data_IF_064254027429
#
_entry.id   IF_064254027429
#
_cell.length_a   1.000
_cell.length_b   1.000
_cell.length_c   1.000
_cell.angle_alpha   90.00
_cell.angle_beta   90.00
_cell.angle_gamma   90.00
#
_symmetry.space_group_name_H-M   'P 1'
#
loop_
_entity.id
_entity.type
_entity.pdbx_description
1 polymer ?
#
# COMPACT_ATOMS: atom_id res chain seq x y z
N UNK A 1 2.66 -61.33 54.27
CA UNK A 1 2.71 -61.30 52.98
C UNK A 1 1.43 -61.20 52.32
N UNK A 2 0.26 -61.17 53.08
CA UNK A 2 -1.25 -60.73 52.32
C UNK A 2 -1.57 -59.17 52.11
N UNK A 3 -1.21 -58.39 53.20
CA UNK A 3 -1.40 -57.24 52.79
C UNK A 3 -1.23 -56.18 51.45
N UNK A 4 0.20 -56.94 50.52
CA UNK A 4 0.58 -56.73 49.27
C UNK A 4 -0.12 -57.18 48.18
N UNK A 5 -0.76 -58.75 48.28
CA UNK A 5 -1.25 -59.00 47.16
C UNK A 5 -2.54 -58.45 47.18
N UNK A 6 -2.99 -57.75 48.44
CA UNK A 6 -4.30 -57.29 48.14
C UNK A 6 -4.46 -55.73 47.83
N UNK A 7 -3.19 -55.03 47.78
CA UNK A 7 -2.94 -53.64 47.07
C UNK A 7 -2.64 -54.04 45.78
N UNK A 8 -2.08 -55.48 44.98
CA UNK A 8 -1.94 -55.33 43.79
C UNK A 8 -3.46 -55.92 43.49
N UNK A 9 -4.45 -56.62 43.86
CA UNK A 9 -6.01 -57.06 43.25
C UNK A 9 -6.62 -55.65 43.61
N UNK A 10 -6.46 -54.52 44.61
CA UNK A 10 -7.13 -53.02 44.10
C UNK A 10 -6.97 -52.65 43.16
N UNK A 11 -5.66 -52.63 42.73
CA UNK A 11 -5.32 -51.80 41.46
C UNK A 11 -5.92 -52.45 39.89
N UNK A 12 -5.84 -54.18 39.89
CA UNK A 12 -6.59 -54.39 39.04
C UNK A 12 -7.53 -54.24 38.46
N UNK A 13 -8.42 -54.15 39.66
CA UNK A 13 -9.92 -53.54 39.34
C UNK A 13 -9.99 -52.74 38.72
N UNK A 14 -9.80 -51.40 38.27
CA UNK A 14 -10.00 -50.29 37.44
C UNK A 14 -9.68 -50.38 36.02
N UNK A 15 -8.01 -51.77 35.90
CA UNK A 15 -8.00 -51.81 34.61
C UNK A 15 -8.46 -52.75 33.51
N UNK A 16 -8.92 -53.54 34.56
CA UNK A 16 -10.34 -54.68 33.97
C UNK A 16 -11.57 -53.88 33.85
N UNK A 17 -11.99 -53.05 34.74
CA UNK A 17 -13.10 -52.34 34.67
C UNK A 17 -13.00 -51.46 33.15
N UNK A 18 -11.86 -50.57 32.94
CA UNK A 18 -11.21 -49.91 31.64
C UNK A 18 -11.18 -50.82 30.71
N UNK A 19 -10.73 -51.79 30.38
CA UNK A 19 -10.69 -53.14 29.79
C UNK A 19 -11.95 -53.32 29.35
N UNK A 20 -13.22 -53.50 30.28
CA UNK A 20 -14.60 -53.89 29.70
C UNK A 20 -15.20 -52.98 29.23
N UNK A 21 -14.54 -51.66 29.84
CA UNK A 21 -15.35 -50.38 29.05
C UNK A 21 -14.75 -50.00 27.66
N UNK A 22 -13.81 -50.18 27.04
CA UNK A 22 -13.26 -50.25 25.83
C UNK A 22 -13.90 -51.07 24.78
N UNK A 23 -14.14 -52.54 25.53
CA UNK A 23 -14.66 -53.26 25.02
C UNK A 23 -16.44 -52.81 24.45
N UNK A 24 -17.06 -52.03 24.90
CA UNK A 24 -18.33 -51.49 24.82
C UNK A 24 -18.11 -50.54 23.66
N UNK A 25 -18.41 -50.70 22.39
CA UNK A 25 -18.43 -50.23 21.06
C UNK A 25 -19.84 -48.89 21.55
N UNK A 26 -19.61 -47.84 21.13
CA UNK A 26 -20.16 -46.53 21.14
C UNK A 26 -21.56 -47.48 20.06
N UNK A 27 -22.46 -47.90 21.02
CA UNK A 27 -24.11 -47.34 20.04
C UNK A 27 -24.64 -46.09 20.55
N UNK A 28 -24.64 -44.71 20.09
CA UNK A 28 -25.62 -43.99 20.31
C UNK A 28 -26.38 -44.08 21.58
N UNK A 29 -25.85 -44.16 22.64
CA UNK A 29 -27.04 -43.94 23.35
C UNK A 29 -28.11 -42.56 23.50
N UNK A 30 -29.14 -42.81 22.22
CA UNK A 30 -30.13 -42.14 22.89
C UNK A 30 -31.21 -42.37 23.54
N UNK A 31 -30.84 -42.64 25.15
CA UNK A 31 -32.13 -43.15 26.35
C UNK A 31 -31.77 -42.19 27.18
N UNK A 32 -33.30 -41.93 27.25
CA UNK A 32 -33.44 -40.98 28.72
C UNK A 32 -33.30 -41.52 29.77
N UNK A 33 -32.22 -41.57 30.50
CA UNK A 33 -31.80 -42.21 31.81
C UNK A 33 -32.99 -41.50 33.04
N UNK A 34 -33.79 -41.98 33.38
CA UNK A 34 -34.61 -41.87 34.24
C UNK A 34 -33.53 -41.34 35.94
N UNK A 35 -34.01 -39.94 35.98
CA UNK A 35 -33.30 -38.99 37.08
C UNK A 35 -33.77 -40.25 38.28
N UNK A 36 -32.54 -40.34 38.94
CA UNK A 36 -31.75 -41.17 40.07
C UNK A 36 -32.96 -41.06 41.20
N UNK A 37 -32.95 -41.74 41.87
CA UNK A 37 -34.38 -41.51 42.97
C UNK A 37 -33.58 -41.03 43.95
N UNK A 38 -32.51 -40.55 44.04
CA UNK A 38 -31.44 -39.85 45.43
C UNK A 38 -32.09 -38.32 45.03
N UNK A 39 -32.55 -37.72 43.69
CA UNK A 39 -32.54 -36.47 43.47
C UNK A 39 -34.04 -36.14 44.21
N UNK A 40 -34.87 -37.28 43.73
CA UNK A 40 -36.33 -37.20 44.63
C UNK A 40 -36.64 -37.52 45.84
N UNK A 41 -35.28 -37.86 46.97
CA UNK A 41 -35.20 -37.98 48.30
C UNK A 41 -34.58 -36.47 48.63
N UNK A 42 -33.50 -35.79 48.20
CA UNK A 42 -33.19 -34.50 48.30
C UNK A 42 -34.48 -33.63 48.01
N UNK A 43 -34.95 -33.56 47.36
CA UNK A 43 -36.21 -32.96 47.28
C UNK A 43 -37.02 -32.98 48.03
N UNK A 44 -37.53 -34.08 49.02
CA UNK A 44 -38.22 -34.67 49.88
C UNK A 44 -37.89 -33.72 51.03
N UNK A 45 -36.81 -33.91 50.99
CA UNK A 45 -35.90 -33.39 52.46
C UNK A 45 -35.62 -31.69 52.28
N UNK A 46 -35.88 -31.41 51.31
CA UNK A 46 -35.68 -29.46 50.45
C UNK A 46 -37.29 -29.51 51.35
N UNK A 47 -38.49 -30.26 50.91
CA UNK A 47 -39.52 -29.26 50.98
C UNK A 47 -40.39 -30.25 52.71
N UNK A 48 -39.50 -30.93 52.98
CA UNK A 48 -39.98 -30.95 54.83
C UNK A 48 -39.41 -30.14 55.05
N UNK A 49 -38.06 -29.75 55.25
CA UNK A 49 -37.64 -28.33 55.89
C UNK A 49 -38.20 -27.30 55.54
N UNK A 50 -39.14 -26.87 55.33
CA UNK A 50 -39.95 -25.71 55.11
C UNK A 50 -41.42 -25.80 56.26
N UNK A 51 -41.04 -26.64 57.10
CA UNK A 51 -41.76 -26.53 58.26
C UNK A 51 -40.96 -26.23 59.67
N UNK A 52 -41.22 -25.10 60.36
CA UNK A 52 -40.65 -24.28 61.41
C UNK A 52 -39.07 -23.65 61.08
N UNK A 53 -39.02 -22.62 61.23
CA UNK A 53 -37.98 -21.67 61.31
C UNK A 53 -38.13 -20.99 62.33
N UNK A 54 -36.71 -21.54 63.31
CA UNK A 54 -35.99 -20.92 64.59
C UNK A 54 -35.45 -19.69 64.13
N UNK A 55 -35.31 -18.70 64.69
CA UNK A 55 -34.88 -17.80 64.54
C UNK A 55 -33.17 -17.08 64.93
N UNK A 56 -32.79 -18.50 65.66
CA UNK A 56 -31.66 -18.04 65.97
C UNK A 56 -30.38 -18.88 65.63
N UNK A 57 -30.28 -19.67 64.58
CA UNK A 57 -28.98 -20.33 63.94
C UNK A 57 -29.04 -19.59 62.29
N UNK A 58 -29.67 -19.09 62.14
CA UNK A 58 -29.27 -18.16 60.42
C UNK A 58 -27.72 -17.82 60.32
N UNK A 59 -27.33 -18.68 59.89
CA UNK A 59 -25.75 -18.12 59.00
C UNK A 59 -25.86 -17.02 57.89
N UNK A 60 -25.77 -15.78 58.81
CA UNK A 60 -25.60 -14.37 58.18
C UNK A 60 -24.85 -14.43 57.11
N UNK A 61 -23.40 -14.82 57.39
CA UNK A 61 -22.87 -15.13 56.01
C UNK A 61 -23.60 -16.07 54.59
N UNK A 62 -24.17 -17.26 55.15
CA UNK A 62 -25.19 -17.80 53.79
C UNK A 62 -25.90 -16.77 53.53
N UNK A 63 -26.62 -16.41 54.18
CA UNK A 63 -28.00 -15.08 54.11
C UNK A 63 -27.14 -13.73 52.91
N UNK A 64 -26.24 -13.45 53.76
CA UNK A 64 -25.25 -12.46 52.95
C UNK A 64 -25.18 -13.31 51.36
N UNK A 65 -24.40 -13.53 51.17
CA UNK A 65 -24.00 -14.24 50.01
C UNK A 65 -25.41 -14.54 49.13
N UNK A 66 -26.51 -15.50 49.87
CA UNK A 66 -27.80 -15.60 48.83
C UNK A 66 -28.33 -14.31 48.85
N UNK A 67 -28.21 -13.01 49.38
CA UNK A 67 -28.79 -12.04 49.07
C UNK A 67 -28.14 -11.36 48.60
N UNK A 68 -26.57 -11.50 48.41
CA UNK A 68 -25.44 -11.12 46.91
C UNK A 68 -25.74 -11.96 45.84
N UNK A 69 -26.16 -12.67 45.73
CA UNK A 69 -26.32 -14.00 44.22
C UNK A 69 -27.64 -13.33 44.07
N UNK A 70 -28.77 -13.11 44.83
CA UNK A 70 -30.23 -12.42 43.78
C UNK A 70 -29.71 -10.90 43.79
N UNK A 71 -28.88 -10.02 44.46
CA UNK A 71 -28.65 -8.75 43.94
C UNK A 71 -28.26 -9.42 42.89
N UNK A 72 -26.90 -9.46 42.49
CA UNK A 72 -26.14 -10.05 41.24
C UNK A 72 -27.35 -10.54 40.04
N UNK A 73 -28.41 -11.26 40.64
CA UNK A 73 -29.24 -11.82 39.62
C UNK A 73 -30.27 -10.67 38.95
N UNK A 74 -30.44 -9.84 39.74
CA UNK A 74 -31.64 -8.62 39.69
C UNK A 74 -30.80 -7.61 38.78
N UNK A 75 -29.25 -7.57 39.32
CA UNK A 75 -28.21 -6.49 38.15
C UNK A 75 -28.07 -6.58 36.91
N UNK A 76 -27.90 -8.14 36.53
CA UNK A 76 -28.21 -8.78 35.46
C UNK A 76 -29.36 -8.47 34.58
N UNK A 77 -30.36 -8.87 35.52
CA UNK A 77 -31.55 -8.69 34.70
C UNK A 77 -31.70 -7.08 34.22
N UNK A 78 -31.28 -6.09 34.95
CA UNK A 78 -30.91 -4.68 34.52
C UNK A 78 -30.09 -4.71 33.78
N UNK A 79 -29.00 -5.06 33.53
CA UNK A 79 -27.85 -4.88 32.83
C UNK A 79 -28.55 -6.04 31.50
N UNK A 80 -28.91 -6.48 31.22
CA UNK A 80 -29.46 -7.06 30.12
C UNK A 80 -30.25 -5.99 29.39
N UNK A 81 -31.11 -5.27 29.44
CA UNK A 81 -32.43 -3.81 29.44
C UNK A 81 -31.28 -2.64 28.87
N UNK A 82 -30.18 -2.47 29.33
CA UNK A 82 -28.60 -1.45 29.00
C UNK A 82 -27.62 -2.35 27.61
N UNK A 83 -28.45 -1.98 26.53
CA UNK A 83 -27.98 -2.22 25.31
C UNK A 83 -26.54 -1.04 25.02
N UNK A 84 -25.77 -1.72 25.06
CA UNK A 84 -24.58 -0.59 24.89
C UNK A 84 -23.30 -1.05 25.47
N UNK A 85 -23.16 -1.83 26.94
CA UNK A 85 -22.12 -2.81 27.51
C UNK A 85 -21.31 -3.34 26.04
N UNK A 86 -19.92 -2.92 26.24
CA UNK A 86 -19.02 -3.69 25.23
C UNK A 86 -17.98 -4.46 26.28
N UNK A 87 -18.53 -5.99 26.52
CA UNK A 87 -17.18 -6.54 27.35
C UNK A 87 -16.36 -7.12 26.33
N UNK A 88 -15.36 -6.74 26.37
CA UNK A 88 -14.15 -7.43 25.78
C UNK A 88 -13.72 -9.08 26.16
N UNK A 89 -13.70 -9.45 25.68
CA UNK A 89 -13.20 -10.77 26.31
C UNK A 89 -11.60 -11.07 25.90
N UNK A 90 -11.29 -11.25 27.54
CA UNK A 90 -10.06 -10.99 27.87
C UNK A 90 -9.33 -12.13 27.23
N UNK A 91 -9.81 -13.36 27.09
CA UNK A 91 -9.19 -14.18 26.43
C UNK A 91 -8.79 -14.13 24.38
N UNK A 92 -9.95 -13.68 24.13
CA UNK A 92 -10.03 -12.99 22.91
C UNK A 92 -9.22 -12.07 22.54
N UNK A 93 -9.15 -11.12 23.17
CA UNK A 93 -8.37 -9.59 23.40
C UNK A 93 -6.64 -10.43 23.48
N UNK A 94 -6.51 -11.33 24.23
CA UNK A 94 -4.96 -11.70 24.69
C UNK A 94 -4.51 -12.63 23.65
N UNK A 95 -5.61 -13.33 22.96
CA UNK A 95 -5.48 -14.10 21.41
C UNK A 95 -4.94 -12.89 20.17
N UNK A 96 -6.13 -12.14 20.28
CA UNK A 96 -5.71 -10.74 19.04
C UNK A 96 -4.46 -10.28 19.50
N UNK A 97 -4.01 -10.08 20.32
CA UNK A 97 -2.61 -9.62 20.63
C UNK A 97 -1.02 -10.86 20.40
N UNK A 98 -1.54 -11.32 20.74
CA UNK A 98 -0.94 -12.57 20.50
C UNK A 98 -0.48 -12.75 18.98
N UNK A 99 -2.03 -12.63 17.76
CA UNK A 99 -1.78 -12.97 16.54
C UNK A 99 -1.16 -11.43 16.04
N UNK A 100 -1.13 -10.43 16.81
CA UNK A 100 -0.26 -9.39 16.03
C UNK A 100 0.91 -9.10 16.18
N UNK A 101 1.22 -9.91 17.25
CA UNK A 101 2.83 -9.91 17.91
C UNK A 101 3.45 -11.05 17.31
N UNK A 102 2.94 -11.79 16.66
CA UNK A 102 4.08 -13.07 15.76
C UNK A 102 4.49 -12.00 14.70
N UNK A 103 3.90 -11.10 13.64
CA UNK A 103 4.66 -10.02 12.98
C UNK A 103 6.15 -9.47 13.47
N UNK A 104 6.43 -9.15 14.89
CA UNK A 104 7.64 -8.68 15.09
C UNK A 104 8.56 -10.34 15.68
N UNK A 105 9.06 -10.49 14.78
CA UNK A 105 10.27 -11.64 15.03
C UNK A 105 11.37 -11.40 16.30
N UNK A 106 11.13 -12.59 16.88
CA UNK A 106 12.10 -12.71 17.61
C UNK A 106 13.28 -11.63 18.21
N UNK A 107 13.17 -11.36 19.65
CA UNK A 107 13.79 -10.67 20.54
C UNK A 107 15.44 -10.08 20.18
N UNK A 108 16.14 -11.21 19.49
CA UNK A 108 17.65 -10.71 18.65
C UNK A 108 17.58 -9.46 18.01
N UNK A 109 16.13 -9.80 17.44
CA UNK A 109 16.06 -8.76 15.91
C UNK A 109 16.19 -7.75 16.16
N UNK A 110 15.40 -7.60 17.30
CA UNK A 110 14.97 -5.88 17.63
C UNK A 110 16.65 -5.51 18.12
N UNK A 111 17.35 -6.04 18.81
CA UNK A 111 18.59 -5.51 19.14
C UNK A 111 19.59 -4.92 17.77
N UNK A 112 19.57 -6.05 16.88
CA UNK A 112 19.79 -5.87 15.79
C UNK A 112 19.06 -4.68 14.72
N UNK A 113 18.05 -4.18 14.72
CA UNK A 113 16.92 -3.68 14.19
C UNK A 113 17.78 -2.32 14.74
N UNK A 114 17.96 -2.24 16.06
CA UNK A 114 18.31 -0.93 16.68
C UNK A 114 20.38 -0.42 16.15
N UNK A 115 20.62 -1.33 15.90
CA UNK A 115 22.34 -0.97 15.57
C UNK A 115 21.90 -0.71 14.29
N UNK A 116 21.25 -1.40 13.48
CA UNK A 116 21.28 -0.81 11.90
C UNK A 116 20.66 0.21 11.69
N UNK A 117 19.48 0.84 12.71
CA UNK A 117 18.75 2.05 12.48
C UNK A 117 20.49 3.30 12.85
N UNK A 118 21.23 2.78 13.92
CA UNK A 118 22.46 3.83 13.85
C UNK A 118 23.30 3.91 12.89
N UNK A 119 23.61 2.55 12.27
CA UNK A 119 24.54 2.53 10.73
C UNK A 119 23.47 3.66 9.82
N UNK A 120 22.30 3.25 9.70
CA UNK A 120 21.85 4.03 8.71
C UNK A 120 21.40 5.69 8.86
N UNK A 121 21.66 5.87 10.25
CA UNK A 121 21.53 7.52 10.79
C UNK A 121 23.08 7.70 10.04
N UNK A 122 24.02 7.48 10.70
CA UNK A 122 25.54 7.42 10.08
C UNK A 122 25.41 7.63 8.51
N UNK A 123 24.84 6.65 7.60
CA UNK A 123 24.91 6.36 6.62
C UNK A 123 24.03 7.62 5.89
N UNK A 124 23.43 8.21 6.56
CA UNK A 124 22.10 9.28 6.13
C UNK A 124 22.93 10.56 6.36
N UNK A 125 23.84 10.84 7.47
CA UNK A 125 24.44 11.94 7.98
C UNK A 125 25.90 12.31 6.77
N UNK A 126 26.40 11.22 6.66
CA UNK A 126 28.04 10.77 5.88
C UNK A 126 27.60 10.74 4.56
N UNK A 127 26.31 10.38 3.80
CA UNK A 127 26.06 10.44 2.27
C UNK A 127 24.72 10.81 2.37
N UNK A 128 24.37 12.13 2.91
CA UNK A 128 23.58 12.52 2.33
C UNK A 128 22.96 12.69 0.57
N UNK A 129 23.68 12.43 -0.03
CA UNK A 129 23.05 12.44 -1.53
C UNK A 129 23.25 10.94 -2.06
N UNK A 130 23.10 10.22 -1.27
CA UNK A 130 22.76 8.30 -1.74
C UNK A 130 21.33 7.97 -1.47
N UNK A 131 20.61 8.08 -2.59
CA UNK A 131 19.50 7.43 -2.71
C UNK A 131 19.20 6.40 -2.09
N UNK A 132 20.15 5.21 -2.39
CA UNK A 132 19.89 3.55 -1.64
C UNK A 132 20.10 3.64 -0.69
N UNK A 133 20.55 4.45 0.64
CA UNK A 133 20.47 4.58 1.87
C UNK A 133 19.55 5.27 2.38
N UNK A 134 18.73 6.12 1.75
CA UNK A 134 17.56 6.26 2.08
C UNK A 134 16.30 5.82 1.99
N UNK A 135 16.27 5.02 1.16
CA UNK A 135 15.73 3.73 0.43
C UNK A 135 15.50 2.23 1.47
N UNK A 136 16.92 2.02 1.69
CA UNK A 136 17.35 0.74 2.73
C UNK A 136 17.05 1.62 4.24
N UNK A 137 17.43 2.88 4.74
CA UNK A 137 16.44 3.10 5.69
C UNK A 137 15.04 3.07 5.65
N UNK A 138 14.06 3.51 5.01
CA UNK A 138 13.24 3.10 4.86
C UNK A 138 12.70 1.86 4.88
N UNK A 139 12.68 0.95 3.82
CA UNK A 139 12.74 -0.36 3.70
C UNK A 139 12.84 -1.50 5.42
N UNK A 140 14.04 -1.14 6.37
CA UNK A 140 14.43 -1.36 7.76
C UNK A 140 12.45 -0.86 8.16
N UNK A 141 12.26 0.09 8.18
CA UNK A 141 11.15 1.03 9.27
C UNK A 141 10.21 0.49 8.61
N UNK A 142 9.40 -0.10 7.29
CA UNK A 142 8.68 -0.87 6.55
C UNK A 142 8.82 -2.63 7.72
N UNK A 143 9.96 -2.89 7.44
CA UNK A 143 9.94 -4.05 8.12
C UNK A 143 9.65 -4.71 9.58
N UNK A 144 10.50 -3.40 10.19
CA UNK A 144 9.36 -3.35 11.69
C UNK A 144 7.95 -2.68 11.97
N UNK A 145 7.23 -2.48 10.77
CA UNK A 145 5.64 -2.16 10.76
C UNK A 145 6.00 -0.86 11.01
N UNK A 146 6.71 -0.13 11.08
CA UNK A 146 6.56 1.76 11.35
C UNK A 146 6.39 2.68 9.90
N UNK A 147 5.63 2.05 9.64
CA UNK A 147 5.00 3.31 8.00
C UNK A 147 5.64 4.42 7.91
N UNK A 148 5.10 5.14 9.28
CA UNK A 148 4.89 6.61 9.68
C UNK A 148 6.23 6.78 9.64
N UNK A 149 6.99 6.25 10.62
CA UNK A 149 8.42 6.55 10.57
C UNK A 149 8.96 6.70 8.95
N UNK A 150 8.59 5.79 8.11
CA UNK A 150 9.55 5.36 7.09
C UNK A 150 9.14 6.32 5.99
N UNK A 151 8.21 6.96 6.13
CA UNK A 151 7.71 7.68 5.28
C UNK A 151 7.82 9.24 5.50
N UNK A 152 8.18 9.47 6.91
CA UNK A 152 9.26 10.75 7.15
C UNK A 152 10.28 11.03 6.86
N UNK A 153 11.11 9.19 7.00
CA UNK A 153 12.57 9.21 6.18
C UNK A 153 12.30 9.10 4.61
N UNK A 154 11.31 9.03 3.41
CA UNK A 154 11.79 9.26 2.58
C UNK A 154 11.13 10.34 2.38
N UNK A 155 10.35 11.37 2.91
CA UNK A 155 10.15 12.77 2.63
C UNK A 155 11.31 13.79 3.43
N UNK A 156 11.89 13.36 4.00
CA UNK A 156 13.51 14.05 4.29
C UNK A 156 14.57 13.91 3.15
N UNK A 157 14.17 12.29 2.63
CA UNK A 157 15.50 12.15 1.99
C UNK A 157 15.19 13.03 0.33
N UNK A 158 13.96 13.14 0.05
CA UNK A 158 13.53 14.02 -0.91
C UNK A 158 13.89 15.25 -1.07
N UNK A 159 13.84 15.95 0.55
CA UNK A 159 14.58 16.89 0.35
C UNK A 159 16.38 17.57 0.08
N UNK A 160 16.63 16.76 0.82
CA UNK A 160 18.12 16.52 0.86
C UNK A 160 19.03 15.97 -0.87
N UNK A 161 18.19 15.00 -1.04
CA UNK A 161 18.28 14.50 -2.64
C UNK A 161 18.22 15.72 -3.74
N UNK A 162 17.30 16.69 -2.86
CA UNK A 162 17.14 17.84 -3.89
C UNK A 162 18.10 18.56 -4.85
N UNK A 163 18.97 18.26 -4.13
CA UNK A 163 20.19 19.27 -4.59
C UNK A 163 21.21 18.45 -5.99
N UNK A 164 21.45 17.17 -6.36
CA UNK A 164 21.69 16.50 -7.21
C UNK A 164 20.62 16.01 -8.65
N UNK A 165 20.40 16.90 -9.43
CA UNK A 165 19.94 16.50 -10.87
C UNK A 165 20.04 15.55 -11.75
N UNK A 166 21.39 14.69 -11.51
CA UNK A 166 21.68 13.93 -12.34
C UNK A 166 21.32 12.16 -11.64
N UNK A 167 21.58 11.99 -9.83
CA UNK A 167 20.83 10.95 -9.79
C UNK A 167 19.47 10.65 -9.55
N UNK A 168 18.92 11.69 -9.60
CA UNK A 168 17.14 11.19 -9.78
C UNK A 168 16.21 10.49 -10.34
N UNK A 169 16.92 10.43 -11.55
CA UNK A 169 16.29 9.73 -12.61
C UNK A 169 16.06 8.60 -12.38
N UNK A 170 17.01 7.36 -12.13
CA UNK A 170 16.99 6.07 -12.38
C UNK A 170 16.32 5.36 -11.27
N UNK A 171 16.25 6.45 -10.19
CA UNK A 171 15.50 5.52 -8.52
C UNK A 171 13.92 5.91 -8.34
N UNK A 172 13.54 7.48 -9.20
CA UNK A 172 11.97 7.57 -8.88
C UNK A 172 11.70 6.34 -9.79
N UNK A 173 12.18 5.76 -10.96
CA UNK A 173 11.79 5.42 -11.66
C UNK A 173 11.27 4.10 -11.45
N UNK A 174 12.47 3.33 -10.84
CA UNK A 174 11.96 1.98 -10.11
C UNK A 174 11.18 1.69 -8.77
N UNK A 175 11.29 2.84 -7.51
CA UNK A 175 10.57 2.71 -7.10
C UNK A 175 8.64 3.39 -7.74
N UNK A 176 8.38 4.36 -8.65
CA UNK A 176 7.18 4.30 -9.07
C UNK A 176 6.02 3.66 -9.35
N UNK A 177 6.76 2.49 -10.01
CA UNK A 177 6.18 0.90 -10.80
C UNK A 177 5.13 0.30 -9.78
N UNK A 178 5.08 0.82 -8.61
CA UNK A 178 4.15 0.14 -7.47
C UNK A 178 2.64 0.56 -7.58
N UNK A 179 2.36 2.15 -7.94
CA UNK A 179 1.20 2.61 -7.83
C UNK A 179 1.24 3.87 -8.32
N UNK A 180 -0.07 3.56 -9.65
CA UNK A 180 -0.38 4.38 -10.14
C UNK A 180 -0.56 6.46 -9.57
N UNK A 181 -1.46 6.09 -7.88
CA UNK A 181 -2.27 6.85 -7.60
C UNK A 181 -0.80 7.65 -6.53
N UNK A 182 -0.29 7.02 -5.77
CA UNK A 182 0.93 7.70 -5.30
C UNK A 182 1.88 8.54 -6.25
N UNK A 183 1.91 7.76 -7.25
CA UNK A 183 2.96 8.22 -8.26
C UNK A 183 2.49 9.82 -8.99
N UNK A 184 1.23 10.11 -8.90
CA UNK A 184 0.43 11.15 -9.27
C UNK A 184 0.74 12.43 -8.93
N UNK A 185 0.29 11.68 -7.27
CA UNK A 185 0.72 12.86 -6.27
C UNK A 185 2.28 13.41 -6.02
N UNK A 186 3.37 12.39 -6.02
CA UNK A 186 4.62 12.12 -6.12
C UNK A 186 5.04 13.38 -7.02
N UNK A 187 4.32 13.37 -8.14
CA UNK A 187 4.83 13.50 -9.93
C UNK A 187 4.18 15.59 -9.90
N UNK A 188 3.35 15.45 -9.30
CA UNK A 188 3.03 16.92 -9.08
C UNK A 188 3.62 17.42 -8.37
N UNK A 189 4.14 17.08 -6.77
CA UNK A 189 5.20 17.93 -6.27
C UNK A 189 6.33 17.66 -6.45
N UNK A 190 6.94 16.65 -7.70
CA UNK A 190 8.14 16.42 -7.81
C UNK A 190 8.29 18.35 -9.52
N UNK A 191 7.22 17.96 -10.01
CA UNK A 191 6.90 19.18 -10.62
C UNK A 191 7.07 20.46 -10.34
N UNK A 192 6.64 20.80 -8.70
CA UNK A 192 6.59 22.19 -7.97
C UNK A 192 8.17 22.57 -8.05
N UNK A 193 8.56 21.42 -7.20
CA UNK A 193 10.07 21.79 -7.03
C UNK A 193 11.28 21.61 -8.31
N UNK A 194 10.96 21.19 -9.40
CA UNK A 194 12.05 21.01 -10.65
C UNK A 194 11.29 21.54 -11.05
N UNK A 195 11.08 22.60 -11.97
CA UNK A 195 9.76 22.98 -12.88
C UNK A 195 11.13 22.74 -14.39
N UNK A 196 12.28 22.54 -14.44
CA UNK A 196 12.80 23.06 -15.42
C UNK A 196 12.99 21.40 -15.91
N UNK A 197 12.50 20.28 -15.56
CA UNK A 197 13.04 18.88 -15.85
C UNK A 197 11.68 18.70 -17.01
N UNK A 198 12.11 18.25 -17.90
CA UNK A 198 10.79 18.22 -19.37
C UNK A 198 10.42 16.86 -18.63
N UNK A 199 11.07 16.08 -18.04
CA UNK A 199 10.80 14.28 -18.31
C UNK A 199 9.56 14.22 -17.59
N UNK A 200 9.39 15.04 -16.49
CA UNK A 200 8.67 14.98 -14.93
C UNK A 200 7.14 15.56 -15.62
N UNK A 201 6.99 16.68 -16.46
CA UNK A 201 6.10 16.75 -17.25
C UNK A 201 5.41 16.17 -18.05
N UNK A 202 6.33 15.53 -19.06
CA UNK A 202 5.84 14.43 -19.94
C UNK A 202 5.21 13.71 -19.24
N UNK A 203 6.01 12.68 -17.99
CA UNK A 203 5.51 11.54 -17.58
C UNK A 203 4.01 12.09 -16.97
N UNK A 204 3.79 13.01 -16.04
CA UNK A 204 2.47 13.76 -15.33
C UNK A 204 1.41 13.79 -16.77
N UNK A 205 1.58 14.39 -17.66
CA UNK A 205 0.96 14.46 -19.10
C UNK A 205 0.07 12.85 -19.52
N UNK A 206 1.37 12.35 -19.51
CA UNK A 206 1.13 10.77 -19.58
C UNK A 206 0.17 9.71 -18.02
N UNK A 207 0.02 10.07 -17.19
CA UNK A 207 -0.68 9.82 -16.27
C UNK A 207 -2.20 10.18 -15.90
N UNK A 208 -2.26 11.75 -16.33
CA UNK A 208 -3.96 12.02 -16.01
C UNK A 208 -4.47 12.16 -17.14
N UNK A 209 -5.61 12.96 -16.83
CA UNK A 209 -6.66 12.59 -17.83
C UNK A 209 -6.47 13.89 -18.84
N UNK A 210 -7.58 14.11 -20.09
CA UNK A 210 -6.78 14.66 -20.92
C UNK A 210 -6.94 16.30 -20.79
N UNK A 211 -7.59 16.60 -20.20
CA UNK A 211 -7.70 18.06 -19.50
C UNK A 211 -7.11 18.39 -18.91
N UNK A 212 -6.73 17.23 -17.61
CA UNK A 212 -5.34 17.90 -16.55
C UNK A 212 -4.02 17.88 -17.72
N UNK A 213 -4.45 17.36 -18.51
CA UNK A 213 -2.90 17.09 -18.88
C UNK A 213 -2.30 18.02 -20.26
N UNK A 214 -3.34 18.69 -20.47
CA UNK A 214 -3.52 20.13 -21.61
C UNK A 214 -2.95 21.22 -20.49
N UNK A 215 -3.36 21.32 -19.08
CA UNK A 215 -3.40 22.29 -18.09
C UNK A 215 -2.00 22.06 -17.86
N UNK A 216 -1.20 20.92 -18.01
CA UNK A 216 0.02 20.56 -17.22
C UNK A 216 1.00 21.16 -17.95
N UNK A 217 0.63 20.77 -19.83
CA UNK A 217 1.36 21.34 -20.57
C UNK A 217 1.42 22.39 -20.46
N UNK A 218 0.41 23.33 -20.92
CA UNK A 218 0.47 24.77 -20.78
C UNK A 218 1.54 25.28 -19.58
N UNK A 219 0.79 24.65 -18.45
CA UNK A 219 2.04 25.64 -17.55
C UNK A 219 3.49 24.92 -17.75
N UNK A 220 3.69 24.16 -18.44
CA UNK A 220 5.18 23.38 -18.67
C UNK A 220 5.45 24.47 -19.67
N UNK A 221 5.11 24.93 -20.62
CA UNK A 221 5.58 25.92 -21.69
C UNK A 221 5.98 27.08 -21.31
N UNK A 222 4.98 27.81 -19.91
CA UNK A 222 5.59 28.83 -19.29
C UNK A 222 6.95 28.82 -18.67
N UNK A 223 7.45 27.92 -18.04
CA UNK A 223 8.65 27.41 -17.26
C UNK A 223 9.17 27.15 -18.34
N UNK A 224 8.91 26.01 -19.47
CA UNK A 224 10.27 25.72 -20.26
C UNK A 224 9.96 25.92 -21.54
N UNK A 225 9.93 27.29 -22.32
CA UNK A 225 9.65 27.95 -23.72
C UNK A 225 11.02 27.61 -24.56
N UNK A 226 11.95 26.41 -23.93
CA UNK A 226 13.18 26.40 -25.18
C UNK A 226 13.15 24.91 -25.50
N UNK A 227 12.06 24.33 -25.12
CA UNK A 227 11.92 22.67 -24.93
C UNK A 227 10.89 22.29 -25.63
N UNK A 228 11.32 21.47 -26.88
CA UNK A 228 10.22 21.32 -28.24
C UNK A 228 9.70 19.45 -27.73
N UNK A 229 10.13 19.09 -26.77
CA UNK A 229 9.03 18.23 -26.71
C UNK A 229 8.12 17.68 -26.16
N UNK A 230 8.13 19.25 -25.25
CA UNK A 230 6.35 19.12 -24.86
C UNK A 230 5.61 19.75 -26.05
N UNK A 231 6.16 20.37 -27.13
CA UNK A 231 4.93 20.43 -28.10
C UNK A 231 4.25 19.32 -28.74
N UNK A 232 6.04 18.21 -28.87
CA UNK A 232 5.17 17.16 -29.63
C UNK A 232 4.68 16.11 -28.72
N UNK A 233 4.76 15.91 -27.34
CA UNK A 233 4.01 15.05 -26.70
C UNK A 233 2.20 16.06 -26.14
N UNK A 234 2.30 17.14 -26.67
CA UNK A 234 1.14 17.63 -26.92
C UNK A 234 0.33 17.32 -28.24
N UNK A 235 0.90 17.28 -29.42
CA UNK A 235 0.64 16.43 -30.44
C UNK A 235 0.00 15.15 -30.19
N UNK A 236 1.06 14.25 -29.61
CA UNK A 236 0.40 12.71 -29.47
C UNK A 236 -0.81 12.77 -28.96
N UNK A 237 -0.81 13.57 -27.54
CA UNK A 237 -1.84 13.87 -26.90
C UNK A 237 -3.22 13.74 -27.75
N UNK A 238 -3.43 14.64 -28.65
CA UNK A 238 -4.51 15.56 -29.82
C UNK A 238 -4.57 14.04 -30.91
N UNK A 239 -3.25 13.50 -31.60
CA UNK A 239 -3.63 12.62 -32.54
C UNK A 239 -4.47 11.48 -32.06
N UNK A 240 -4.11 10.81 -30.32
CA UNK A 240 -4.65 9.99 -29.59
C UNK A 240 -6.34 10.40 -29.95
N UNK A 241 -6.52 11.40 -29.77
CA UNK A 241 -8.34 11.96 -30.18
C UNK A 241 -8.57 12.12 -31.02
N UNK A 242 -8.13 11.83 -32.08
CA UNK A 242 -8.39 12.54 -33.50
C UNK A 242 -8.09 13.55 -34.04
N UNK A 243 -7.85 15.04 -33.52
CA UNK A 243 -7.76 16.30 -33.71
C UNK A 243 -6.69 16.35 -34.70
N UNK A 244 -6.55 15.92 -35.46
CA UNK A 244 -5.77 16.05 -36.79
C UNK A 244 -5.51 17.50 -37.05
N UNK A 245 -6.30 19.04 -37.08
CA UNK A 245 -6.41 19.83 -37.62
C UNK A 245 -5.42 21.03 -36.34
N UNK A 246 -5.70 20.30 -35.29
CA UNK A 246 -5.37 21.06 -33.83
C UNK A 246 -3.77 20.72 -33.68
N UNK A 247 -3.63 19.10 -34.19
CA UNK A 247 -2.06 18.87 -34.30
C UNK A 247 -1.17 20.07 -35.43
N UNK A 248 -1.58 20.99 -36.50
CA UNK A 248 -0.33 20.98 -37.17
C UNK A 248 -0.91 22.40 -36.36
N UNK A 249 -1.65 23.19 -35.89
CA UNK A 249 -1.72 24.37 -35.21
C UNK A 249 -1.03 24.62 -33.96
N UNK A 250 -0.66 23.04 -33.53
CA UNK A 250 -0.18 23.60 -32.51
C UNK A 250 1.30 23.53 -32.40
N UNK A 251 1.94 22.45 -33.47
CA UNK A 251 3.44 22.60 -33.98
C UNK A 251 3.85 23.85 -34.41
N UNK A 252 3.13 24.47 -35.74
CA UNK A 252 3.05 25.53 -35.70
C UNK A 252 3.32 26.96 -34.84
N UNK A 253 2.34 26.75 -33.75
CA UNK A 253 3.00 27.78 -32.61
C UNK A 253 3.55 27.23 -32.28
N UNK A 254 4.51 26.10 -32.22
CA UNK A 254 5.83 25.75 -31.08
C UNK A 254 6.62 25.74 -32.28
N UNK A 255 6.79 26.11 -33.40
CA UNK A 255 7.86 26.31 -34.10
C UNK A 255 7.77 27.86 -34.25
N UNK A 256 6.89 28.82 -34.05
CA UNK A 256 6.93 30.32 -33.94
C UNK A 256 7.58 30.50 -32.73
N UNK A 257 7.01 30.15 -31.67
CA UNK A 257 7.96 30.46 -30.62
C UNK A 257 9.43 30.02 -30.49
N UNK A 258 9.98 29.28 -30.98
CA UNK A 258 11.01 28.80 -30.62
C UNK A 258 12.22 29.71 -32.00
N UNK A 259 11.39 29.72 -32.98
CA UNK A 259 11.99 30.79 -33.92
C UNK A 259 12.26 32.23 -32.97
N UNK A 260 11.35 32.71 -32.67
CA UNK A 260 11.34 33.68 -31.61
C UNK A 260 12.13 33.76 -30.53
N UNK A 261 13.01 32.77 -29.77
CA UNK A 261 13.71 32.27 -28.90
C UNK A 261 15.34 32.07 -29.42
N UNK A 262 15.52 31.89 -30.90
CA UNK A 262 17.15 32.44 -31.83
C UNK A 262 17.55 30.93 -31.40
N UNK A 263 17.04 29.12 -31.88
CA UNK A 263 17.90 28.36 -31.87
C UNK A 263 18.56 27.92 -33.07
N UNK A 264 20.24 27.80 -33.02
CA UNK A 264 20.56 27.59 -34.10
C UNK A 264 20.61 26.41 -34.90
N UNK A 265 20.10 25.50 -34.43
CA UNK A 265 20.15 24.30 -34.57
C UNK A 265 18.50 23.56 -34.46
N UNK A 266 17.83 24.72 -35.31
CA UNK A 266 16.78 24.58 -35.35
C UNK A 266 15.88 23.17 -36.67
N UNK A 267 16.46 23.01 -37.77
CA UNK A 267 15.97 22.24 -38.79
C UNK A 267 16.30 20.68 -38.50
N UNK A 268 17.66 20.37 -37.71
CA UNK A 268 18.27 19.22 -37.37
C UNK A 268 17.29 18.61 -36.46
N UNK A 269 17.33 19.36 -35.30
CA UNK A 269 16.40 18.85 -34.19
C UNK A 269 15.31 18.53 -34.22
N UNK A 270 14.64 19.23 -35.17
CA UNK A 270 12.94 19.03 -35.42
C UNK A 270 12.80 17.47 -36.70
N UNK A 271 13.56 17.28 -37.20
CA UNK A 271 14.08 16.46 -37.97
C UNK A 271 14.48 14.46 -37.23
N UNK A 272 15.11 14.80 -36.19
CA UNK A 272 15.37 13.72 -35.36
C UNK A 272 14.55 13.32 -34.41
N UNK A 273 13.41 14.65 -34.27
CA UNK A 273 12.08 14.60 -33.39
C UNK A 273 11.03 14.10 -34.25
N UNK A 274 11.00 14.62 -35.82
CA UNK A 274 10.49 13.74 -36.17
C UNK A 274 10.42 12.27 -36.82
N UNK A 275 11.84 11.76 -37.20
CA UNK A 275 12.14 10.32 -36.83
C UNK A 275 11.81 9.50 -35.53
N UNK A 276 11.60 10.03 -34.62
CA UNK A 276 11.45 9.67 -33.28
C UNK A 276 9.58 8.99 -33.23
N UNK A 277 9.08 9.84 -33.63
CA UNK A 277 7.50 10.17 -33.96
C UNK A 277 7.07 9.29 -35.05
N UNK A 278 7.74 9.03 -36.07
CA UNK A 278 7.64 8.52 -36.83
C UNK A 278 7.81 7.02 -36.48
N UNK A 279 9.29 6.87 -36.16
CA UNK A 279 9.03 5.26 -34.83
C UNK A 279 7.78 4.93 -34.54
N UNK A 280 7.38 5.70 -33.88
CA UNK A 280 6.16 5.44 -32.97
C UNK A 280 4.82 5.26 -33.68
N UNK A 281 4.57 5.43 -34.72
CA UNK A 281 4.02 5.05 -35.49
C UNK A 281 2.95 6.51 -35.45
N UNK A 282 3.11 7.59 -35.04
CA UNK A 282 2.48 9.06 -35.54
C UNK A 282 2.89 9.85 -36.68
N UNK A 283 2.31 8.88 -37.78
CA UNK A 283 2.25 9.64 -38.87
C UNK A 283 1.90 11.11 -39.73
N UNK A 284 0.84 11.69 -38.51
CA UNK A 284 0.40 12.63 -38.73
C UNK A 284 1.53 13.68 -38.34
N UNK A 285 1.78 13.77 -37.24
CA UNK A 285 2.72 14.60 -36.09
C UNK A 285 3.61 14.81 -37.23
N UNK A 286 4.54 13.31 -37.97
CA UNK A 286 5.82 13.67 -38.98
C UNK A 286 5.31 14.70 -40.08
N UNK A 287 4.39 14.57 -41.22
CA UNK A 287 4.02 15.31 -41.62
C UNK A 287 3.90 16.40 -40.97
N UNK A 288 3.10 16.69 -40.23
CA UNK A 288 2.47 18.16 -40.09
C UNK A 288 4.17 19.24 -39.49
N UNK A 289 5.39 18.07 -38.60
CA UNK A 289 6.32 18.83 -38.66
C UNK A 289 7.29 18.96 -39.71
N UNK A 290 7.48 17.91 -40.79
CA UNK A 290 8.23 18.13 -42.01
C UNK A 290 7.41 19.69 -42.66
N UNK A 291 6.17 19.39 -42.89
CA UNK A 291 5.40 20.86 -44.01
C UNK A 291 6.01 22.10 -42.99
N UNK A 292 6.06 22.07 -41.76
CA UNK A 292 6.66 23.44 -40.89
C UNK A 292 8.12 23.57 -41.09
N UNK A 293 8.82 22.69 -40.72
CA UNK A 293 10.24 22.84 -40.35
C UNK A 293 10.92 22.90 -42.29
N UNK A 294 10.84 22.28 -43.17
CA UNK A 294 11.04 22.09 -44.55
C UNK A 294 10.74 23.96 -45.08
N UNK A 295 10.07 24.72 -44.64
CA UNK A 295 10.08 26.19 -45.20
C UNK A 295 11.10 26.61 -44.07
N UNK A 296 11.52 26.70 -42.96
CA UNK A 296 12.04 27.32 -42.39
C UNK A 296 13.69 27.59 -42.84
N UNK A 297 14.13 28.73 -43.15
CA UNK A 297 15.20 29.27 -43.36
C UNK A 297 15.79 28.68 -44.81
N UNK A 298 14.53 28.40 -45.52
CA UNK A 298 15.35 28.36 -47.01
C UNK A 298 14.58 29.22 -47.95
N UNK A 299 15.33 30.39 -48.97
CA UNK A 299 14.68 30.75 -49.64
C UNK A 299 14.39 30.06 -50.96
N UNK A 300 13.21 30.97 -51.73
CA UNK A 300 12.52 29.83 -52.56
C UNK A 300 12.94 29.41 -53.39
N UNK A 301 14.08 29.93 -54.07
CA UNK A 301 15.17 29.22 -55.11
C UNK A 301 15.66 27.93 -54.69
N UNK A 302 16.30 27.41 -53.65
CA UNK A 302 17.04 26.69 -52.95
C UNK A 302 16.08 25.35 -52.64
N UNK A 303 15.32 25.95 -52.60
CA UNK A 303 13.96 24.73 -51.59
C UNK A 303 14.03 23.13 -52.07
N UNK A 304 13.73 23.59 -53.97
CA UNK A 304 14.00 21.99 -54.45
C UNK A 304 14.91 21.14 -54.27
N UNK A 305 16.15 21.89 -54.24
CA UNK A 305 17.50 21.23 -54.13
C UNK A 305 17.33 20.61 -52.89
N UNK A 306 17.62 21.97 -51.84
CA UNK A 306 17.62 21.40 -50.35
C UNK A 306 16.60 20.46 -49.81
N UNK A 307 15.59 19.89 -50.37
CA UNK A 307 14.51 18.93 -50.52
C UNK A 307 14.67 17.72 -50.54
N UNK A 308 14.67 17.86 -52.16
CA UNK A 308 15.41 16.02 -52.70
C UNK A 308 16.77 16.03 -51.85
N UNK A 309 17.75 16.96 -50.96
CA UNK A 309 18.90 16.21 -50.88
C UNK A 309 18.49 15.66 -49.30
N UNK A 310 17.65 16.33 -48.66
CA UNK A 310 17.44 16.13 -47.61
C UNK A 310 16.55 14.42 -47.31
N UNK A 311 15.60 14.63 -48.60
CA UNK A 311 14.58 13.25 -49.28
C UNK A 311 15.39 12.05 -49.40
N UNK A 312 16.46 12.10 -49.93
CA UNK A 312 17.52 11.21 -50.51
C UNK A 312 18.60 10.79 -49.02
N UNK A 313 18.68 11.82 -47.95
CA UNK A 313 19.15 11.07 -46.89
C UNK A 313 18.45 10.43 -46.18
N UNK A 314 17.38 10.93 -46.19
CA UNK A 314 16.47 9.83 -45.33
C UNK A 314 16.23 8.39 -45.97
N UNK A 315 16.02 8.42 -47.64
CA UNK A 315 15.84 7.27 -47.94
C UNK A 315 16.84 6.06 -47.72
N UNK A 316 18.33 6.68 -47.94
CA UNK A 316 19.82 6.20 -47.66
C UNK A 316 19.84 4.99 -46.49
N UNK A 317 19.23 6.11 -45.37
CA UNK A 317 19.01 5.43 -44.00
C UNK A 317 17.99 4.41 -43.84
N UNK A 318 17.06 4.17 -44.34
CA UNK A 318 16.43 2.96 -44.08
C UNK A 318 16.54 1.88 -45.27
N UNK A 319 17.54 1.85 -46.18
CA UNK A 319 18.12 0.76 -46.53
C UNK A 319 19.40 0.03 -45.72
#
# INVERSE_FOLDING_TARGET
MEEKSNAENLKKIPVELKRKLSSVKRRKFESFVPVPDTIFEKARLERQHVASVDPMSIDLTALGEGKGIVMKLKLDRLSDLVSGLTSVDRKGYLSGLLSMNMNISTSSDVSDIKKTRQLYRSVRESKHKDPCGWIAAARLEEMVGKLKEAREIIKKGSVDLEQDKSNKKKVLWKALDQNDKDMRVLLHRAVQVCPLEVQFWIALARSESYEAAKMILNNARVHLPKERAIWVEAAKLEEFRGNVSKVGKIIERGIKLLQKQGLVNFRETWMKEAEKVERAGHVVICQAIIQNSVGVGVEEEDRKRTWLADAEEYMEWFH
#
